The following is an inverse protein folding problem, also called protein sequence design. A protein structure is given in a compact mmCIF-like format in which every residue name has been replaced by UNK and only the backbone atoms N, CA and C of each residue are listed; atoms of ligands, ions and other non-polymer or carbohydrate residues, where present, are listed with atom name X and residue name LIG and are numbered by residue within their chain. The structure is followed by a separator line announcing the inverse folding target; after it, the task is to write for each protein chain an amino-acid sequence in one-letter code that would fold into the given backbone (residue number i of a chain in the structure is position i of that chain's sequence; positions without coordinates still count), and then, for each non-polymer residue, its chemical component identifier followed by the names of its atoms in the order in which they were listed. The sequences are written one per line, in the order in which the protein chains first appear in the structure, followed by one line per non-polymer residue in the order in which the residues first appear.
data_IF_083101886699
#
_entry.id   IF_083101886699
#
_cell.length_a   1.000
_cell.length_b   1.000
_cell.length_c   1.000
_cell.angle_alpha   90.00
_cell.angle_beta   90.00
_cell.angle_gamma   90.00
#
_symmetry.space_group_name_H-M   'P 1'
#
loop_
_entity.id
_entity.type
_entity.pdbx_description
1 polymer ?
#
# COMPACT_ATOMS: atom_id res chain seq x y z
N UNK A 1 11.13 13.90 2.39
CA UNK A 1 12.09 12.54 3.36
C UNK A 1 11.25 11.57 3.13
N UNK A 2 11.72 10.28 2.86
CA UNK A 2 10.50 8.95 2.25
C UNK A 2 11.46 8.24 3.26
N UNK A 3 10.38 7.49 4.35
CA UNK A 3 10.75 6.50 5.05
C UNK A 3 10.11 5.36 4.43
N UNK A 4 11.36 4.10 4.04
CA UNK A 4 10.72 2.69 3.54
C UNK A 4 10.88 1.77 4.62
N UNK A 5 9.69 0.91 4.82
CA UNK A 5 9.95 -0.14 5.97
C UNK A 5 8.92 -1.14 5.60
N UNK A 6 9.48 -2.68 6.67
CA UNK A 6 8.57 -3.34 6.54
C UNK A 6 6.76 -3.60 6.34
N UNK A 7 6.05 -4.35 6.48
CA UNK A 7 4.63 -4.65 6.33
C UNK A 7 4.21 -4.47 8.16
N UNK A 8 5.11 -4.82 8.86
CA UNK A 8 5.09 -5.08 10.56
C UNK A 8 5.04 -3.23 10.88
N UNK A 9 5.69 -2.60 10.22
CA UNK A 9 5.49 -0.70 10.44
C UNK A 9 3.57 -0.66 9.62
N UNK A 10 3.20 -1.11 9.01
CA UNK A 10 2.26 -0.63 8.58
C UNK A 10 1.01 -0.79 9.93
N UNK A 11 1.13 1.15 10.28
CA UNK A 11 0.72 1.13 11.83
C UNK A 11 0.38 2.72 11.30
N UNK A 12 -0.56 2.88 12.11
CA UNK A 12 -1.24 4.39 12.04
C UNK A 12 -0.49 5.44 12.64
N UNK A 13 -0.09 5.11 13.92
CA UNK A 13 1.22 5.84 14.36
C UNK A 13 2.00 6.24 13.58
N UNK A 14 2.82 5.11 12.65
CA UNK A 14 4.02 5.45 12.07
C UNK A 14 3.18 6.60 11.43
N UNK A 15 2.09 6.50 10.26
CA UNK A 15 1.57 7.49 9.95
C UNK A 15 2.01 8.74 10.31
N UNK A 16 0.96 8.83 11.04
CA UNK A 16 0.63 9.82 12.06
C UNK A 16 1.86 10.16 12.33
N UNK A 17 3.31 9.76 12.55
CA UNK A 17 4.60 10.75 12.77
C UNK A 17 5.12 11.35 11.78
N UNK A 18 5.17 10.28 10.40
CA UNK A 18 5.87 10.68 9.31
C UNK A 18 4.93 12.00 8.63
N UNK A 19 3.69 11.92 8.66
CA UNK A 19 2.68 12.82 8.05
C UNK A 19 2.93 14.17 9.23
N UNK A 20 2.87 14.16 9.97
CA UNK A 20 3.78 15.39 11.02
C UNK A 20 4.83 16.20 10.53
N UNK A 21 5.96 15.23 10.41
CA UNK A 21 7.21 15.29 9.96
C UNK A 21 6.79 16.21 8.16
N UNK A 22 5.99 16.14 7.21
CA UNK A 22 5.67 16.54 6.29
C UNK A 22 6.86 15.21 5.47
N UNK A 23 6.68 14.04 5.64
CA UNK A 23 7.64 13.16 4.70
C UNK A 23 6.70 12.45 4.60
N UNK A 24 7.27 11.44 3.33
CA UNK A 24 6.25 10.14 2.61
C UNK A 24 6.74 8.65 3.62
N UNK A 25 5.77 7.90 3.75
CA UNK A 25 5.75 6.30 4.40
C UNK A 25 5.43 5.54 3.15
N UNK A 26 6.33 4.58 2.67
CA UNK A 26 6.30 3.26 1.72
C UNK A 26 6.24 2.30 2.73
N UNK A 27 5.03 1.38 2.34
CA UNK A 27 5.27 0.48 3.36
C UNK A 27 4.07 -0.78 2.13
N UNK A 28 4.45 -2.24 2.86
CA UNK A 28 3.17 -3.10 2.39
C UNK A 28 2.40 -3.28 2.99
N UNK A 29 1.37 -3.02 2.81
CA UNK A 29 0.15 -3.47 3.17
C UNK A 29 -0.22 -5.19 3.35
N UNK A 30 0.00 -6.06 4.65
CA UNK A 30 -0.48 -7.58 4.46
C UNK A 30 -1.50 -7.48 5.47
N UNK A 31 -2.42 -8.61 6.15
CA UNK A 31 -3.08 -9.02 7.04
C UNK A 31 -3.05 -8.40 8.34
N UNK A 32 -2.09 -7.80 8.76
CA UNK A 32 -1.87 -6.93 10.04
C UNK A 32 -2.93 -5.51 10.46
N UNK A 33 -3.62 -5.11 8.75
CA UNK A 33 -4.45 -4.36 9.22
C UNK A 33 -5.37 -4.23 8.48
N UNK A 34 -6.46 -5.41 9.01
CA UNK A 34 -7.40 -6.07 8.25
C UNK A 34 -8.51 -4.95 7.35
N UNK A 35 -8.93 -3.93 8.06
CA UNK A 35 -9.75 -3.24 7.21
C UNK A 35 -8.77 -2.40 6.05
N UNK A 36 -8.14 -1.89 6.34
CA UNK A 36 -6.67 -1.37 5.15
C UNK A 36 -6.29 -2.43 4.04
N UNK A 37 -6.37 -3.40 4.60
CA UNK A 37 -6.42 -4.58 3.67
C UNK A 37 -7.52 -4.76 2.53
N UNK A 38 -8.66 -4.85 2.83
CA UNK A 38 -9.48 -5.17 2.62
C UNK A 38 -10.49 -3.37 1.91
N UNK A 39 -9.90 -2.52 1.76
CA UNK A 39 -10.21 -1.33 1.46
C UNK A 39 -9.50 -1.49 -0.14
N UNK A 40 -7.96 -1.75 0.07
CA UNK A 40 -6.98 -2.08 -1.01
C UNK A 40 -7.57 -3.11 -1.82
N UNK A 41 -8.10 -4.05 -1.44
CA UNK A 41 -8.33 -5.24 -2.46
C UNK A 41 -9.62 -5.03 -3.28
N UNK A 42 -10.48 -4.07 -3.01
CA UNK A 42 -11.78 -3.37 -3.48
C UNK A 42 -11.48 -2.42 -4.58
N UNK A 43 -9.98 -1.87 -4.57
CA UNK A 43 -9.83 -1.03 -5.46
C UNK A 43 -10.02 -1.35 -6.97
N UNK A 44 -10.22 -0.84 -8.19
CA UNK A 44 -10.47 -1.15 -9.40
C UNK A 44 -9.24 -1.80 -10.07
N UNK A 45 -8.60 -2.49 -9.55
CA UNK A 45 -7.26 -3.11 -9.88
C UNK A 45 -6.99 -3.50 -10.97
N UNK A 46 -8.25 -4.05 -11.87
CA UNK A 46 -8.25 -4.76 -13.57
C UNK A 46 -8.29 -3.44 -14.62
N UNK A 47 -8.80 -2.42 -13.64
CA UNK A 47 -8.72 -0.92 -14.54
C UNK A 47 -7.28 -0.30 -15.18
N UNK A 48 -6.75 -0.52 -13.67
CA UNK A 48 -4.99 0.15 -13.82
C UNK A 48 -4.36 -0.82 -14.37
N UNK A 49 -3.79 -0.14 -15.29
CA UNK A 49 -2.65 -0.21 -16.38
C UNK A 49 -1.69 -0.88 -15.54
N UNK A 50 -0.69 -2.17 -16.45
CA UNK A 50 0.39 -2.66 -15.70
C UNK A 50 1.49 -2.12 -16.14
N UNK A 51 2.28 -1.52 -14.87
CA UNK A 51 3.42 -0.38 -15.42
C UNK A 51 4.44 -1.58 -15.28
N UNK A 52 4.68 -2.48 -14.89
CA UNK A 52 5.78 -3.65 -15.17
C UNK A 52 5.36 -5.20 -14.77
N UNK A 53 5.67 -6.14 -15.28
CA UNK A 53 5.31 -7.51 -15.09
C UNK A 53 7.01 -8.41 -15.64
N UNK A 54 7.12 -9.15 -14.35
CA UNK A 54 7.99 -10.14 -14.76
C UNK A 54 7.26 -11.17 -14.39
N UNK A 55 7.96 -12.66 -15.56
CA UNK A 55 7.34 -13.74 -15.06
C UNK A 55 8.67 -14.85 -15.03
N UNK A 56 9.35 -15.42 -13.76
CA UNK A 56 10.02 -15.84 -13.70
C UNK A 56 9.93 -17.52 -13.18
N UNK A 57 11.25 -18.49 -13.18
CA UNK A 57 11.24 -19.54 -12.95
C UNK A 57 12.41 -20.05 -11.57
N UNK A 58 11.78 -20.59 -10.86
CA UNK A 58 13.24 -21.10 -9.71
C UNK A 58 12.89 -21.67 -8.76
N UNK A 59 13.36 -22.86 -8.54
CA UNK A 59 13.45 -24.35 -7.42
C UNK A 59 11.93 -24.74 -7.95
N UNK A 60 11.86 -25.25 -8.61
CA UNK A 60 10.23 -25.56 -9.22
C UNK A 60 9.27 -24.66 -9.34
N UNK A 61 9.61 -23.37 -8.72
CA UNK A 61 7.72 -22.26 -8.48
C UNK A 61 7.92 -21.71 -9.50
N UNK A 62 6.73 -21.28 -10.28
CA UNK A 62 7.04 -20.63 -11.27
C UNK A 62 6.35 -18.94 -10.39
N UNK A 63 7.07 -17.96 -10.64
CA UNK A 63 6.21 -16.34 -9.87
C UNK A 63 6.08 -15.35 -11.05
N UNK A 64 5.31 -14.61 -10.93
CA UNK A 64 4.68 -13.56 -11.31
C UNK A 64 5.02 -12.32 -10.29
N UNK A 65 5.52 -10.82 -10.81
CA UNK A 65 5.29 -10.30 -10.44
C UNK A 65 4.79 -8.86 -10.94
N UNK A 66 3.88 -8.09 -10.61
CA UNK A 66 3.13 -6.98 -11.62
C UNK A 66 3.14 -6.07 -10.55
N UNK A 67 3.48 -4.96 -11.32
CA UNK A 67 3.54 -3.52 -10.61
C UNK A 67 2.38 -2.68 -11.55
N UNK A 68 1.44 -2.22 -10.14
CA UNK A 68 0.39 -1.24 -10.50
C UNK A 68 1.06 0.28 -9.72
N UNK A 69 0.00 1.10 -10.63
CA UNK A 69 0.40 2.40 -9.77
C UNK A 69 -1.09 2.95 -9.53
N UNK A 70 -1.57 3.14 -8.97
CA UNK A 70 -2.88 4.21 -8.80
C UNK A 70 -2.65 5.48 -7.99
N UNK A 71 -3.19 6.53 -7.94
CA UNK A 71 -3.47 7.25 -6.88
C UNK A 71 -5.48 7.42 -6.56
N UNK A 72 -5.25 7.00 -5.11
CA UNK A 72 -6.85 7.25 -4.58
C UNK A 72 -6.71 8.67 -4.16
N UNK A 73 -7.79 9.87 -4.75
CA UNK A 73 -8.07 11.16 -4.16
C UNK A 73 -8.04 10.73 -2.74
N UNK A 74 -7.61 11.37 -1.73
CA UNK A 74 -8.12 11.14 -0.45
C UNK A 74 -8.41 13.26 -0.51
N UNK A 75 -9.82 12.95 0.28
CA UNK A 75 -10.62 14.25 0.78
C UNK A 75 -10.22 14.80 1.62
N UNK A 76 -9.27 15.62 1.35
CA UNK A 76 -8.69 16.15 2.90
C UNK A 76 -9.62 16.89 4.39
N UNK A 77 -11.15 17.23 3.76
CA UNK A 77 -11.96 17.04 4.23
C UNK A 77 -11.91 15.68 5.56
N UNK A 78 -11.83 14.87 4.97
CA UNK A 78 -11.75 13.63 5.80
C UNK A 78 -10.90 13.07 6.94
N UNK A 79 -10.23 13.77 7.58
CA UNK A 79 -9.24 13.54 8.37
C UNK A 79 -9.80 12.96 9.34
N UNK A 80 -10.51 12.22 10.07
CA UNK A 80 -11.82 11.79 10.97
C UNK A 80 -12.05 10.10 10.56
N UNK A 81 -11.55 9.54 9.35
CA UNK A 81 -12.67 8.54 9.49
C UNK A 81 -11.18 6.87 9.18
N UNK A 82 -10.03 7.51 9.56
CA UNK A 82 -9.47 6.05 10.13
C UNK A 82 -9.32 5.94 11.51
N UNK A 83 -10.71 5.36 11.66
CA UNK A 83 -10.77 4.47 13.36
C UNK A 83 -12.23 4.26 13.46
N UNK A 84 -12.31 3.01 12.34
CA UNK A 84 -12.43 1.93 13.13
C UNK A 84 -12.47 0.73 12.13
#
# INVERSE_FOLDING_TARGET
MLFIADALHTQTGHADEVTARRAHLLVQVKGNQPTLFKQLKRLPWAQIPVGDRTRERGHGRRETRTVKAGVRPVDRSGASSWSR
#
